data_IF_704411843752
#
_entry.id   IF_704411843752
#
_cell.length_a   1.000
_cell.length_b   1.000
_cell.length_c   1.000
_cell.angle_alpha   90.00
_cell.angle_beta   90.00
_cell.angle_gamma   90.00
#
_symmetry.space_group_name_H-M   'P 1'
#
loop_
_entity.id
_entity.type
_entity.pdbx_description
1 polymer ?
#
# COMPACT_ATOMS: atom_id res chain seq x y z
N UNK A 1 -0.61 -10.98 -21.50
CA UNK A 1 -1.45 -10.12 -20.78
C UNK A 1 -1.13 -11.33 -19.33
N UNK A 2 -1.13 -12.58 -19.26
CA UNK A 2 -1.57 -13.20 -18.10
C UNK A 2 -0.23 -12.48 -17.12
N UNK A 3 0.98 -12.05 -17.61
CA UNK A 3 1.86 -11.35 -16.49
C UNK A 3 1.56 -10.59 -16.12
N UNK A 4 0.68 -9.81 -16.98
CA UNK A 4 0.32 -8.09 -16.18
C UNK A 4 -0.93 -8.13 -14.94
N UNK A 5 -1.75 -9.36 -15.65
CA UNK A 5 -2.76 -9.27 -14.40
C UNK A 5 -2.11 -10.35 -13.29
N UNK A 6 -0.87 -10.82 -13.45
CA UNK A 6 -0.62 -11.63 -11.99
C UNK A 6 0.19 -10.24 -11.00
N UNK A 7 0.85 -9.38 -11.82
CA UNK A 7 1.45 -8.15 -11.41
C UNK A 7 0.48 -7.25 -10.65
N UNK A 8 -1.11 -7.38 -11.31
CA UNK A 8 -1.99 -6.57 -10.60
C UNK A 8 -2.53 -6.91 -9.30
N UNK A 9 -2.81 -8.40 -9.85
CA UNK A 9 -3.56 -8.88 -8.07
C UNK A 9 -2.34 -9.38 -7.23
N UNK A 10 -1.04 -9.01 -7.58
CA UNK A 10 -0.33 -9.17 -6.44
C UNK A 10 -0.41 -7.63 -5.77
N UNK A 11 -0.16 -6.90 -6.55
CA UNK A 11 -0.37 -5.58 -5.70
C UNK A 11 -1.69 -5.08 -5.32
N UNK A 12 -2.66 -5.75 -5.55
CA UNK A 12 -3.93 -5.59 -4.54
C UNK A 12 -3.15 -6.29 -3.12
N UNK A 13 -3.31 -7.43 -3.66
CA UNK A 13 -2.93 -8.34 -2.49
C UNK A 13 -1.77 -7.44 -1.11
N UNK A 14 -0.86 -6.91 -1.80
CA UNK A 14 -0.06 -6.06 -1.13
C UNK A 14 -0.83 -4.97 -0.51
N UNK A 15 -0.97 -4.11 -0.98
CA UNK A 15 -2.11 -3.52 -0.72
C UNK A 15 -3.06 -3.66 0.83
N UNK A 16 -3.57 -4.37 0.70
CA UNK A 16 -4.55 -5.19 1.95
C UNK A 16 -3.87 -5.55 2.90
N UNK A 17 -2.73 -6.34 2.92
CA UNK A 17 -1.77 -6.78 3.83
C UNK A 17 -1.28 -5.83 4.45
N UNK A 18 -0.31 -4.35 3.52
CA UNK A 18 -0.27 -3.56 4.35
C UNK A 18 -1.50 -2.35 4.54
N UNK A 19 -2.64 -2.36 4.52
CA UNK A 19 -3.41 -2.05 5.40
C UNK A 19 -3.51 -2.43 6.84
N UNK A 20 -3.42 -3.96 6.77
CA UNK A 20 -3.67 -4.30 8.73
C UNK A 20 -2.83 -4.16 8.97
N UNK A 21 -1.70 -3.82 8.52
CA UNK A 21 -0.33 -3.93 9.92
C UNK A 21 -0.46 -2.55 10.14
N UNK A 22 -0.85 -1.71 10.39
CA UNK A 22 -0.92 -0.21 11.10
C UNK A 22 -2.40 -0.62 12.56
N UNK A 23 -3.08 -1.49 12.10
CA UNK A 23 -4.04 -1.89 12.68
C UNK A 23 -3.75 -2.78 13.95
N UNK A 24 -2.88 -3.95 13.43
CA UNK A 24 -2.21 -4.85 14.75
C UNK A 24 -0.79 -3.80 15.21
N UNK A 25 -0.81 -3.01 14.79
CA UNK A 25 0.84 -2.22 15.20
C UNK A 25 1.83 -2.32 15.11
N UNK A 26 1.90 -3.35 14.01
CA UNK A 26 3.35 -4.18 13.07
C UNK A 26 3.75 -2.98 12.28
N UNK A 27 3.41 -1.82 11.80
CA UNK A 27 3.54 -0.82 10.86
C UNK A 27 3.85 0.48 11.54
N UNK A 28 4.92 0.96 11.69
CA UNK A 28 4.96 2.90 11.85
C UNK A 28 5.46 3.14 11.17
N UNK A 29 5.28 4.51 10.72
CA UNK A 29 6.06 5.61 10.01
C UNK A 29 6.92 6.40 10.60
N UNK A 30 7.07 6.00 11.91
CA UNK A 30 7.70 7.17 12.60
C UNK A 30 7.42 8.77 13.22
N UNK A 31 6.70 9.27 12.99
CA UNK A 31 5.88 10.35 13.20
C UNK A 31 5.13 10.37 14.00
N UNK A 32 4.90 9.34 15.12
CA UNK A 32 3.82 9.85 16.25
C UNK A 32 2.08 9.56 16.01
N UNK A 33 1.91 10.51 16.22
CA UNK A 33 0.27 10.85 15.68
C UNK A 33 0.51 10.88 14.20
N UNK A 34 1.15 11.19 13.40
CA UNK A 34 1.52 11.30 11.94
C UNK A 34 1.52 10.41 11.49
N UNK A 35 1.43 8.77 11.96
CA UNK A 35 1.42 8.12 11.39
C UNK A 35 0.00 7.37 11.37
N UNK A 36 -0.91 8.17 11.94
CA UNK A 36 -2.57 8.09 11.81
C UNK A 36 -2.84 8.56 10.24
N UNK A 37 -1.96 9.89 9.89
CA UNK A 37 -2.35 10.35 8.84
C UNK A 37 -1.74 9.28 7.49
N UNK A 38 -0.74 8.57 7.77
CA UNK A 38 -0.62 7.70 6.62
C UNK A 38 -1.33 6.24 6.62
N UNK A 39 -1.98 6.07 7.84
CA UNK A 39 -2.56 4.83 8.07
C UNK A 39 -4.04 5.11 7.45
N UNK A 40 -4.74 6.20 7.63
CA UNK A 40 -5.63 6.58 6.95
C UNK A 40 -5.41 7.07 5.41
N UNK A 41 -4.77 7.37 5.03
CA UNK A 41 -4.11 7.54 3.62
C UNK A 41 -4.16 5.98 2.75
N UNK A 42 -3.35 5.10 3.41
CA UNK A 42 -2.91 4.15 3.19
C UNK A 42 -4.74 3.01 3.09
N UNK A 43 -5.41 3.44 3.96
CA UNK A 43 -6.56 2.69 4.01
C UNK A 43 -7.40 2.90 2.78
N UNK A 44 -7.65 4.41 2.84
CA UNK A 44 -8.22 5.01 1.88
C UNK A 44 -8.38 5.02 0.41
N UNK A 45 -6.05 4.97 0.06
CA UNK A 45 -5.61 4.20 -1.08
C UNK A 45 -6.22 2.46 -1.70
N UNK A 46 -6.20 2.13 -0.12
CA UNK A 46 -6.73 0.43 -0.45
C UNK A 46 -8.45 0.50 -1.12
N UNK A 47 -8.94 1.12 -0.22
CA UNK A 47 -10.34 1.04 -0.54
C UNK A 47 -10.67 1.29 -2.07
N UNK A 48 -10.20 3.01 -2.12
CA UNK A 48 -10.39 2.95 -3.95
C UNK A 48 -9.77 2.10 -4.73
N UNK A 49 -8.76 1.21 -4.59
CA UNK A 49 -8.17 0.37 -5.08
C UNK A 49 -9.49 -1.31 -5.05
N UNK A 50 -9.60 -0.98 -3.88
CA UNK A 50 -10.88 -2.34 -4.03
C UNK A 50 -12.26 -1.96 -4.92
N UNK A 51 -12.22 -0.77 -4.70
CA UNK A 51 -13.64 -0.42 -5.38
C UNK A 51 -13.31 -0.54 -6.72
N UNK A 52 -12.89 0.15 -7.59
CA UNK A 52 -11.73 0.00 -9.11
C UNK A 52 -11.84 -1.10 -9.00
N UNK A 53 -11.91 -2.56 -8.56
CA UNK A 53 -11.15 -3.31 -8.95
C UNK A 53 -12.57 -4.16 -8.50
N UNK A 54 -13.52 -4.14 -8.24
CA UNK A 54 -15.07 -4.45 -7.74
C UNK A 54 -15.55 -3.99 -9.48
N UNK A 55 -15.38 -2.39 -9.85
CA UNK A 55 -16.33 -2.49 -11.00
C UNK A 55 -15.87 -3.01 -12.20
N UNK A 56 -14.06 -3.02 -12.13
CA UNK A 56 -14.11 -3.82 -13.22
C UNK A 56 -13.79 -5.60 -13.26
N UNK A 57 -14.22 -5.85 -12.29
CA UNK A 57 -14.38 -7.33 -12.22
C UNK A 57 -14.71 -8.16 -13.51
N UNK A 58 -15.32 -7.76 -14.37
CA UNK A 58 -16.02 -8.37 -15.37
C UNK A 58 -15.34 -8.21 -16.69
N UNK A 59 -14.27 -7.07 -16.39
CA UNK A 59 -13.84 -6.87 -17.74
C UNK A 59 -12.16 -6.71 -17.50
N UNK A 60 -11.49 -7.31 -18.50
CA UNK A 60 -10.07 -7.91 -18.55
C UNK A 60 -9.37 -7.51 -19.71
N UNK A 61 -9.06 -5.94 -19.52
CA UNK A 61 -8.02 -5.25 -20.75
C UNK A 61 -7.05 -4.99 -20.35
N UNK A 62 -6.03 -5.23 -20.73
CA UNK A 62 -4.76 -4.88 -20.97
C UNK A 62 -4.69 -2.96 -20.34
N UNK A 63 -5.17 -2.35 -20.96
CA UNK A 63 -5.13 -1.11 -20.74
C UNK A 63 -5.70 -0.42 -19.32
N UNK A 64 -6.68 -0.93 -18.73
CA UNK A 64 -7.43 -0.76 -17.53
C UNK A 64 -6.29 -1.32 -16.21
N UNK A 65 -5.73 -2.99 -16.48
CA UNK A 65 -4.76 -2.96 -15.92
C UNK A 65 -3.20 -1.72 -15.73
N UNK A 66 -2.86 -1.51 -16.81
CA UNK A 66 -1.54 -0.53 -16.88
C UNK A 66 -2.20 0.87 -16.38
N UNK A 67 -3.43 1.52 -16.63
CA UNK A 67 -3.89 2.43 -16.02
C UNK A 67 -4.19 2.79 -14.40
N UNK A 68 -4.34 1.38 -13.86
CA UNK A 68 -4.47 0.97 -12.70
C UNK A 68 -3.36 0.84 -11.68
N UNK A 69 -2.29 0.32 -12.42
CA UNK A 69 -1.08 -0.06 -11.51
C UNK A 69 -0.22 1.54 -11.86
N UNK A 70 -0.15 2.42 -12.93
CA UNK A 70 0.31 3.43 -13.26
C UNK A 70 -0.26 4.75 -11.52
N UNK A 71 -1.09 4.06 -11.68
CA UNK A 71 -1.58 5.09 -10.26
C UNK A 71 -1.24 4.66 -8.89
N UNK A 72 -0.99 3.61 -8.87
CA UNK A 72 -0.88 2.61 -7.09
C UNK A 72 -0.11 2.06 -7.40
N UNK A 73 1.02 2.46 -8.26
CA UNK A 73 2.45 1.95 -8.00
C UNK A 73 3.36 2.80 -7.41
N UNK A 74 3.20 4.11 -7.82
CA UNK A 74 3.56 5.42 -6.97
C UNK A 74 3.46 5.35 -5.66
N UNK A 75 1.78 5.02 -5.41
CA UNK A 75 1.54 5.44 -4.30
C UNK A 75 1.79 4.03 -3.16
N UNK A 76 2.30 2.87 -3.58
CA UNK A 76 2.59 1.82 -3.09
C UNK A 76 4.20 2.52 -2.59
N UNK A 77 5.24 2.76 -3.90
CA UNK A 77 6.56 3.20 -3.31
C UNK A 77 6.72 4.16 -2.39
N UNK A 78 5.91 5.13 -2.53
CA UNK A 78 5.63 6.16 -1.54
C UNK A 78 5.36 5.66 -0.21
N UNK A 79 4.38 4.88 0.13
CA UNK A 79 4.15 4.32 1.74
C UNK A 79 5.34 2.93 1.90
N UNK A 80 5.77 2.65 1.23
CA UNK A 80 7.61 1.06 1.72
C UNK A 80 8.26 2.32 1.99
N UNK A 81 8.54 3.69 0.99
CA UNK A 81 9.48 4.47 1.08
C UNK A 81 9.48 5.58 2.70
N UNK A 82 8.14 5.60 3.12
CA UNK A 82 8.07 6.46 4.87
C UNK A 82 8.22 5.03 4.96
N UNK A 83 7.58 3.92 5.10
CA UNK A 83 7.80 3.11 6.30
C UNK A 83 9.15 2.52 6.71
N UNK A 84 9.99 2.88 5.74
CA UNK A 84 11.47 2.48 5.69
C UNK A 84 12.37 3.58 5.53
N UNK A 85 13.25 3.97 4.33
CA UNK A 85 13.75 4.88 4.41
C UNK A 85 13.51 6.58 5.10
N UNK A 86 12.11 6.98 4.38
CA UNK A 86 11.68 8.40 5.16
C UNK A 86 10.65 7.78 6.40
N UNK A 87 11.03 6.85 6.86
CA UNK A 87 10.80 7.04 8.30
C UNK A 87 10.87 8.45 8.86
N UNK A 88 9.98 8.92 9.96
CA UNK A 88 10.19 9.81 10.57
C UNK A 88 11.10 9.81 11.80
N UNK A 89 11.49 10.75 12.67
CA UNK A 89 12.79 11.29 13.74
C UNK A 89 11.94 10.48 15.27
N UNK A 90 11.11 10.73 15.27
CA UNK A 90 10.59 9.86 16.51
C UNK A 90 10.68 8.09 16.63
N UNK A 91 10.80 7.26 15.51
CA UNK A 91 11.44 6.02 15.04
C UNK A 91 12.40 5.82 13.79
N UNK A 92 13.22 6.40 14.21
CA UNK A 92 14.35 6.11 12.74
C UNK A 92 14.40 4.50 12.07
N UNK A 93 14.60 4.81 11.31
CA UNK A 93 15.11 3.49 10.50
C UNK A 93 15.96 2.15 10.93
N UNK A 94 15.81 1.07 11.54
CA UNK A 94 16.36 0.61 12.20
C UNK A 94 16.70 -1.08 11.39
N UNK A 95 16.45 -1.05 10.25
CA UNK A 95 16.33 -2.22 9.25
C UNK A 95 14.89 -2.86 9.36
N UNK A 96 14.76 -2.52 10.62
CA UNK A 96 13.04 -3.51 10.66
C UNK A 96 12.20 -2.69 10.39
N UNK A 97 10.88 -3.95 9.56
CA UNK A 97 10.19 -3.42 8.77
C UNK A 97 8.69 -3.21 9.74
N UNK A 98 8.50 -4.24 10.55
CA UNK A 98 7.91 -4.56 11.39
C UNK A 98 8.33 -4.33 12.93
N UNK A 99 7.18 -3.86 13.74
CA UNK A 99 7.52 -3.90 15.01
C UNK A 99 7.27 -5.50 15.72
N UNK A 100 8.11 -6.18 15.99
CA UNK A 100 7.88 -7.18 16.63
C UNK A 100 7.76 -6.39 18.45
N UNK A 101 6.75 -6.72 18.92
CA UNK A 101 6.36 -6.85 20.38
C UNK A 101 7.18 -8.28 21.08
#
# INVERSE_FOLDING_TARGET
>A
MKAVSWIYRITIIIFCLLSILPMVGLLAFGHGLGDLVYAVFLWFSTLILLFIAYLYRKTHTLGKYISIMAIFLPILIFIVYKATLGRGPEYAWDGNVFFWK
#
